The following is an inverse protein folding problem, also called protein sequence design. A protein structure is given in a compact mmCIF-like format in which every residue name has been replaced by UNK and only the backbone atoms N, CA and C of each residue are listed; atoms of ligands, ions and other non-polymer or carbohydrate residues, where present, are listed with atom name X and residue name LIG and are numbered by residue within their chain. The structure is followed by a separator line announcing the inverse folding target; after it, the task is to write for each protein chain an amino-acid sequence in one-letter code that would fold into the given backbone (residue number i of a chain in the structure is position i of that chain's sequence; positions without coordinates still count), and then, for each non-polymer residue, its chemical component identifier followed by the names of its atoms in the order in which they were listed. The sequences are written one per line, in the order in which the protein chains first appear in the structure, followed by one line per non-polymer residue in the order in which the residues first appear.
data_IF_634143800073
#
_entry.id   IF_634143800073
#
_cell.length_a   1.000
_cell.length_b   1.000
_cell.length_c   1.000
_cell.angle_alpha   90.00
_cell.angle_beta   90.00
_cell.angle_gamma   90.00
#
_symmetry.space_group_name_H-M   'P 1'
#
loop_
_entity.id
_entity.type
_entity.pdbx_description
1 polymer ?
#
# COMPACT_ATOMS: atom_id res chain seq x y z
N UNK A 1 -13.52 1.53 13.01
CA UNK A 1 -13.01 0.42 12.04
C UNK A 1 -11.73 0.33 11.36
N UNK A 2 -11.12 -0.46 11.18
CA UNK A 2 -9.47 -0.73 10.92
C UNK A 2 -9.68 -1.77 9.89
N UNK A 3 -8.58 -1.36 8.44
CA UNK A 3 -8.40 -2.93 7.58
C UNK A 3 -7.36 -3.67 8.38
N UNK A 4 -7.46 -4.03 7.84
CA UNK A 4 -5.90 -5.51 7.76
C UNK A 4 -5.63 -5.72 6.99
N UNK A 5 -4.03 -5.90 6.07
CA UNK A 5 -3.35 -5.96 5.10
C UNK A 5 -3.19 -7.95 5.79
N UNK A 6 -3.05 -8.58 5.38
CA UNK A 6 -2.90 -9.57 5.70
C UNK A 6 -1.63 -10.68 4.21
N UNK A 7 -0.32 -10.57 4.94
CA UNK A 7 0.84 -11.64 4.05
C UNK A 7 -0.05 -12.38 3.40
N UNK A 8 0.13 -13.05 2.08
CA UNK A 8 0.04 -14.30 1.99
C UNK A 8 1.15 -15.29 1.01
N UNK A 9 1.63 -16.47 0.98
CA UNK A 9 2.36 -17.00 0.42
C UNK A 9 2.32 -17.08 -1.07
N UNK A 10 2.91 -17.46 -1.93
CA UNK A 10 2.94 -18.02 -3.46
C UNK A 10 2.08 -18.90 -3.91
N UNK A 11 1.41 -20.10 -2.88
CA UNK A 11 0.70 -20.69 -2.91
C UNK A 11 -0.85 -20.74 -2.10
N UNK A 12 -0.66 -19.62 -1.65
CA UNK A 12 -2.36 -19.09 -1.02
C UNK A 12 -2.45 -19.30 0.61
N UNK A 13 -1.11 -20.10 0.81
CA UNK A 13 -0.65 -19.87 2.55
C UNK A 13 -0.89 -18.56 3.12
N UNK A 14 -1.66 -18.34 4.76
CA UNK A 14 -1.54 -17.81 5.36
C UNK A 14 -0.62 -17.52 6.21
N UNK A 15 0.25 -16.41 6.43
CA UNK A 15 1.39 -15.86 6.98
C UNK A 15 0.75 -15.09 8.44
N UNK A 16 1.85 -14.86 9.43
CA UNK A 16 1.53 -14.01 10.54
C UNK A 16 1.37 -13.00 10.57
N UNK A 17 2.65 -12.39 8.83
CA UNK A 17 2.54 -10.74 9.30
C UNK A 17 1.31 -10.14 8.79
N UNK A 18 0.94 -8.93 9.21
CA UNK A 18 -0.61 -7.84 9.01
C UNK A 18 0.15 -7.13 9.40
N UNK A 19 -0.71 -5.81 8.21
CA UNK A 19 -0.41 -4.43 8.27
C UNK A 19 -1.76 -4.06 8.89
N UNK A 20 -2.27 -3.43 10.08
CA UNK A 20 -3.29 -3.00 10.46
C UNK A 20 -3.39 -1.35 10.50
N UNK A 21 -4.34 -1.17 9.92
CA UNK A 21 -4.66 0.50 9.36
C UNK A 21 -5.94 0.99 9.84
N UNK A 22 -5.72 2.48 10.11
CA UNK A 22 -7.21 3.36 10.57
C UNK A 22 -7.73 3.45 9.21
N UNK A 23 -9.02 3.69 9.25
CA UNK A 23 -9.64 4.43 8.10
C UNK A 23 -9.43 5.48 7.97
N UNK A 24 -8.76 6.46 8.26
CA UNK A 24 -7.96 7.72 8.47
C UNK A 24 -6.73 7.47 7.70
N UNK A 25 -5.76 6.39 8.14
CA UNK A 25 -4.41 6.29 7.59
C UNK A 25 -4.70 5.79 6.29
N UNK A 26 -5.52 4.95 6.09
CA UNK A 26 -6.53 4.33 4.72
C UNK A 26 -6.59 5.31 3.55
N UNK A 27 -7.73 6.45 3.91
CA UNK A 27 -8.34 7.42 3.33
C UNK A 27 -6.61 8.29 2.74
N UNK A 28 -5.63 8.37 3.80
CA UNK A 28 -4.48 9.11 3.28
C UNK A 28 -4.23 8.36 2.27
N UNK A 29 -3.62 7.48 2.41
CA UNK A 29 -2.63 6.26 1.61
C UNK A 29 -3.58 6.27 0.11
N UNK A 30 -5.00 6.49 0.20
CA UNK A 30 -5.67 6.43 -0.91
C UNK A 30 -5.23 7.44 -1.98
N UNK A 31 -5.52 8.64 -1.10
CA UNK A 31 -5.28 9.59 -2.09
C UNK A 31 -4.07 10.08 -2.61
N UNK A 32 -2.89 9.55 -1.54
CA UNK A 32 -1.66 9.42 -2.08
C UNK A 32 -1.37 8.58 -3.43
N UNK A 33 -1.81 7.42 -3.35
CA UNK A 33 -1.90 6.53 -4.38
C UNK A 33 -2.52 6.86 -5.60
N UNK A 34 -3.69 7.99 -5.23
CA UNK A 34 -4.45 8.13 -7.04
C UNK A 34 -3.36 9.13 -7.58
N UNK A 35 -3.29 9.86 -6.66
CA UNK A 35 -1.92 11.41 -6.97
C UNK A 35 -0.35 10.45 -7.67
N UNK A 36 0.25 9.60 -7.52
CA UNK A 36 1.14 8.75 -7.96
C UNK A 36 0.55 8.52 -9.24
N UNK A 37 -0.26 7.30 -9.54
CA UNK A 37 -0.83 6.45 -10.16
C UNK A 37 -1.82 7.24 -11.66
N UNK A 38 -1.78 8.30 -11.80
CA UNK A 38 -1.83 9.51 -12.33
C UNK A 38 -1.04 10.18 -13.20
N UNK A 39 0.05 10.24 -12.72
CA UNK A 39 1.49 10.69 -13.10
C UNK A 39 1.66 9.48 -14.16
N UNK A 40 1.55 8.09 -14.51
CA UNK A 40 2.46 7.58 -15.77
C UNK A 40 1.42 6.50 -15.96
N UNK A 41 0.73 6.06 -16.97
CA UNK A 41 -0.37 4.85 -17.82
C UNK A 41 -1.46 4.94 -16.39
N UNK A 42 -2.78 5.02 -17.36
CA UNK A 42 -3.87 4.56 -16.35
C UNK A 42 -3.97 2.77 -16.24
N UNK A 43 -4.27 3.01 -14.81
CA UNK A 43 -4.74 1.34 -14.56
C UNK A 43 -3.77 0.85 -13.73
N UNK A 44 -3.09 0.66 -12.44
CA UNK A 44 -2.74 0.07 -11.76
C UNK A 44 -3.64 0.36 -10.52
N UNK A 45 -3.67 1.75 -9.96
CA UNK A 45 -4.03 2.58 -8.56
C UNK A 45 -6.38 1.75 -8.36
N UNK A 46 -6.64 1.98 -9.68
CA UNK A 46 -8.02 0.90 -9.82
C UNK A 46 -7.79 -0.64 -9.36
N UNK A 47 -6.65 -0.92 -8.60
CA UNK A 47 -6.78 -2.41 -8.22
C UNK A 47 -6.27 -2.38 -7.05
N UNK A 48 -5.73 -1.00 -6.43
CA UNK A 48 -5.88 -0.58 -4.94
C UNK A 48 -7.01 -0.09 -4.31
N UNK A 49 -7.90 -0.44 -5.55
CA UNK A 49 -9.74 -0.04 -5.05
C UNK A 49 -9.86 -1.34 -4.16
N UNK A 50 -9.46 -1.97 -2.93
CA UNK A 50 -9.52 -2.66 -1.97
C UNK A 50 -10.99 -3.21 -2.35
N UNK A 51 -9.97 -4.67 -3.04
CA UNK A 51 -10.87 -5.22 -3.89
C UNK A 51 -11.44 -6.46 -3.07
N UNK A 52 -12.44 -6.84 -3.51
CA UNK A 52 -13.66 -7.87 -2.64
C UNK A 52 -13.09 -9.24 -2.19
N UNK A 53 -11.78 -9.03 -1.36
CA UNK A 53 -10.71 -10.89 -1.10
C UNK A 53 -10.35 -11.10 -2.15
N UNK A 54 -9.99 -10.07 -3.42
CA UNK A 54 -9.07 -10.59 -4.21
C UNK A 54 -7.50 -10.51 -3.78
N UNK A 55 -6.42 -11.09 -3.98
CA UNK A 55 -4.83 -11.19 -3.66
C UNK A 55 -4.99 -10.26 -4.47
N UNK A 56 -3.74 -9.70 -4.02
CA UNK A 56 -2.60 -8.82 -4.51
C UNK A 56 -1.56 -9.51 -4.44
N UNK A 57 -0.48 -9.77 -6.13
CA UNK A 57 0.24 -10.16 -6.38
C UNK A 57 1.42 -10.16 -6.06
N UNK A 58 2.70 -10.61 -6.20
CA UNK A 58 3.95 -10.30 -6.13
C UNK A 58 4.65 -9.18 -6.56
N UNK A 59 3.91 -9.16 -7.99
CA UNK A 59 4.94 -7.86 -9.12
C UNK A 59 3.99 -6.74 -8.85
N UNK A 60 2.89 -6.69 -8.42
CA UNK A 60 1.86 -5.80 -8.14
C UNK A 60 2.32 -4.96 -6.48
N UNK A 61 2.50 -5.81 -5.47
CA UNK A 61 3.37 -5.63 -4.12
C UNK A 61 4.99 -4.66 -4.62
N UNK A 62 5.24 -5.15 -6.04
CA UNK A 62 7.01 -4.44 -5.74
C UNK A 62 6.55 -3.22 -6.72
N UNK A 63 5.61 -3.46 -7.66
CA UNK A 63 5.20 -1.51 -8.18
C UNK A 63 4.58 -0.75 -7.16
N UNK A 64 4.09 -1.31 -6.06
CA UNK A 64 3.07 -0.50 -4.76
C UNK A 64 4.41 0.03 -4.09
N UNK A 65 5.42 -0.91 -4.05
CA UNK A 65 6.57 -0.40 -2.75
C UNK A 65 6.87 0.64 -3.89
N UNK A 66 7.81 0.18 -5.03
CA UNK A 66 8.19 1.43 -5.92
C UNK A 66 7.99 2.84 -5.77
N UNK A 67 6.71 3.03 -5.73
CA UNK A 67 5.91 3.83 -6.69
C UNK A 67 5.65 4.79 -4.61
N UNK A 68 5.37 4.12 -3.52
CA UNK A 68 5.23 4.57 -2.75
C UNK A 68 6.95 5.24 -2.06
N UNK A 69 7.72 4.85 -2.60
CA UNK A 69 9.08 5.21 -2.21
C UNK A 69 9.84 6.29 -3.00
N UNK A 70 8.58 6.71 -4.08
CA UNK A 70 9.07 7.43 -5.17
C UNK A 70 8.19 8.85 -4.73
N UNK A 71 7.47 8.69 -4.08
CA UNK A 71 6.37 10.03 -3.69
C UNK A 71 7.44 11.12 -3.23
N UNK A 72 7.25 12.48 -3.50
CA UNK A 72 7.40 13.45 -3.10
C UNK A 72 7.48 13.93 -1.73
N UNK A 73 8.15 13.50 -0.96
CA UNK A 73 8.21 13.95 0.60
C UNK A 73 8.19 14.89 1.30
N UNK A 74 8.49 15.72 0.72
CA UNK A 74 8.65 17.64 0.27
C UNK A 74 7.58 18.48 0.12
N UNK A 75 6.70 17.65 -0.52
CA UNK A 75 5.21 18.01 -1.17
C UNK A 75 4.65 17.74 0.14
N UNK A 76 4.61 16.28 0.19
CA UNK A 76 3.36 15.92 1.72
C UNK A 76 4.25 16.66 3.21
N UNK A 77 5.37 16.96 3.33
CA UNK A 77 5.53 17.78 4.45
C UNK A 77 5.20 18.89 5.18
N UNK A 78 5.23 19.77 3.31
CA UNK A 78 4.41 20.93 3.52
C UNK A 78 3.00 21.07 3.03
N UNK A 79 2.20 20.45 2.79
CA UNK A 79 0.65 20.21 2.34
C UNK A 79 -0.22 19.51 2.89
N UNK A 80 0.26 18.58 3.87
CA UNK A 80 -0.29 17.62 4.67
C UNK A 80 -0.62 17.75 6.03
N UNK A 81 -1.75 17.29 6.37
CA UNK A 81 -2.15 17.60 7.79
C UNK A 81 -1.63 16.56 8.29
N UNK A 82 -0.53 16.32 9.27
CA UNK A 82 0.58 15.43 10.18
C UNK A 82 1.35 14.70 9.25
N UNK A 83 1.85 15.14 8.54
CA UNK A 83 2.76 14.52 7.50
C UNK A 83 3.78 13.56 8.23
N UNK A 84 4.06 13.46 9.42
CA UNK A 84 4.74 12.47 9.88
C UNK A 84 4.02 11.22 10.26
N UNK A 85 3.28 11.04 10.59
CA UNK A 85 1.92 9.98 10.40
C UNK A 85 1.97 9.28 9.18
N UNK A 86 1.79 10.16 8.18
CA UNK A 86 1.48 9.87 6.64
C UNK A 86 2.81 9.15 6.04
N UNK A 87 3.92 9.87 6.21
CA UNK A 87 5.20 9.52 6.01
C UNK A 87 5.62 8.15 6.83
N UNK A 88 5.66 7.94 7.68
CA UNK A 88 5.41 6.63 8.39
C UNK A 88 5.03 5.33 8.03
N UNK A 89 3.51 5.89 7.70
CA UNK A 89 2.76 5.06 6.99
C UNK A 89 3.19 4.36 5.70
N UNK A 90 3.69 5.61 4.94
CA UNK A 90 4.27 5.65 3.47
C UNK A 90 5.59 4.43 3.96
N UNK A 91 6.38 4.52 4.70
CA UNK A 91 7.46 3.69 4.73
C UNK A 91 7.03 2.38 5.33
N UNK A 92 6.22 2.04 6.08
CA UNK A 92 5.83 1.07 6.55
C UNK A 92 4.97 0.26 5.99
N UNK A 93 4.26 0.68 5.03
CA UNK A 93 3.17 0.05 3.47
C UNK A 93 4.53 -0.41 2.63
N UNK A 94 5.19 0.20 2.23
CA UNK A 94 6.58 -0.36 0.84
C UNK A 94 7.32 -0.87 1.62
N UNK A 95 7.62 -1.66 3.15
CA UNK A 95 8.34 -2.44 3.68
C UNK A 95 7.51 -3.69 3.45
N UNK A 96 6.20 -3.26 4.01
CA UNK A 96 4.89 -4.74 3.76
C UNK A 96 4.88 -5.08 2.43
N UNK A 97 4.60 -4.34 1.53
CA UNK A 97 4.66 -4.36 0.13
C UNK A 97 6.30 -5.52 -0.43
N UNK A 98 7.68 -5.08 -0.22
CA UNK A 98 8.73 -5.74 -0.19
C UNK A 98 8.48 -7.20 0.32
N UNK A 99 8.04 -7.20 1.13
CA UNK A 99 8.00 -8.35 2.15
C UNK A 99 7.04 -9.15 1.64
N UNK A 100 5.94 -9.06 1.56
CA UNK A 100 5.24 -9.66 -0.08
C UNK A 100 5.58 -9.96 -1.39
N UNK A 101 6.06 -8.96 -1.92
CA UNK A 101 6.49 -9.12 -3.25
C UNK A 101 7.90 -10.08 -3.41
N UNK A 102 8.11 -10.58 -2.35
CA UNK A 102 9.17 -11.66 -1.98
C UNK A 102 8.68 -12.64 -1.97
N UNK A 103 7.88 -13.28 -1.34
CA UNK A 103 7.64 -14.40 -0.25
C UNK A 103 6.17 -14.66 -1.03
N UNK A 104 4.87 -14.29 -1.75
CA UNK A 104 4.09 -14.13 -1.61
C UNK A 104 3.13 -12.49 -2.50
N UNK A 105 1.90 -12.84 -1.75
CA UNK A 105 1.30 -11.16 -1.96
C UNK A 105 0.40 -11.04 -0.69
N UNK A 106 -0.26 -10.17 -0.89
CA UNK A 106 -1.52 -9.90 0.29
C UNK A 106 -2.77 -9.46 -0.17
N UNK A 107 -3.54 -10.00 0.71
CA UNK A 107 -5.67 -10.07 0.96
C UNK A 107 -5.64 -9.00 1.98
N UNK A 108 -6.95 -8.55 1.42
CA UNK A 108 -7.37 -7.44 2.14
C UNK A 108 -8.43 -7.56 3.43
N UNK A 109 -8.58 -7.70 4.16
CA UNK A 109 -9.38 -8.19 5.68
C UNK A 109 -10.11 -6.50 5.91
#
# INVERSE_FOLDING_TARGET
MSFSLQAVDADGGDRAECLSLSNRAMAALRELLIEVADADRGTPVALLVFNDGTLVDPDDCRWIANNLRAVDRRAISVSRPEPDELLELVDGFAAFCDECATFGGFEVW
#
